data_IF_864353916686
#
_entry.id   IF_864353916686
#
_cell.length_a   1.000
_cell.length_b   1.000
_cell.length_c   1.000
_cell.angle_alpha   90.00
_cell.angle_beta   90.00
_cell.angle_gamma   90.00
#
_symmetry.space_group_name_H-M   'P 1'
#
loop_
_entity.id
_entity.type
_entity.pdbx_description
1 polymer ?
#
# COMPACT_ATOMS: atom_id res chain seq x y z
N UNK A 1 7.55 -21.31 7.57
CA UNK A 1 6.83 -20.93 8.22
C UNK A 1 6.27 -19.39 7.97
N UNK A 2 7.41 -18.31 8.07
CA UNK A 2 7.20 -17.18 7.85
C UNK A 2 7.09 -16.41 6.93
N UNK A 3 7.48 -17.05 5.62
CA UNK A 3 7.14 -16.27 3.86
C UNK A 3 5.58 -16.40 3.60
N UNK A 4 5.05 -17.40 3.65
CA UNK A 4 3.67 -17.43 4.15
C UNK A 4 2.49 -16.28 4.35
N UNK A 5 3.19 -15.84 5.86
CA UNK A 5 2.41 -14.97 6.50
C UNK A 5 2.97 -13.57 6.17
N UNK A 6 4.25 -13.29 5.50
CA UNK A 6 4.59 -12.19 5.25
C UNK A 6 4.18 -11.60 3.85
N UNK A 7 3.91 -12.63 2.80
CA UNK A 7 3.24 -12.94 1.66
C UNK A 7 1.88 -12.11 1.96
N UNK A 8 1.08 -12.62 2.99
CA UNK A 8 -0.61 -12.57 3.16
C UNK A 8 -0.43 -11.13 3.46
N UNK A 9 0.53 -10.12 4.41
CA UNK A 9 0.63 -9.05 4.15
C UNK A 9 0.88 -7.93 3.38
N UNK A 10 1.46 -8.47 2.41
CA UNK A 10 2.19 -7.85 1.53
C UNK A 10 0.93 -7.82 0.51
N UNK A 11 0.13 -8.66 -0.23
CA UNK A 11 -0.77 -8.87 -0.49
C UNK A 11 -2.07 -7.80 -0.12
N UNK A 12 -2.39 -7.85 1.14
CA UNK A 12 -3.43 -7.29 1.40
C UNK A 12 -2.68 -5.54 1.79
N UNK A 13 -1.96 -5.25 1.72
CA UNK A 13 -1.34 -3.93 1.54
C UNK A 13 -1.45 -3.63 -0.15
N UNK A 14 -1.17 -3.88 -0.84
CA UNK A 14 -1.88 -3.69 -2.17
C UNK A 14 -3.02 -3.56 -2.36
N UNK A 15 -3.65 -4.62 -2.07
CA UNK A 15 -5.55 -4.54 -2.30
C UNK A 15 -5.76 -3.36 -1.54
N UNK A 16 -5.61 -3.08 -0.39
CA UNK A 16 -5.82 -1.59 0.55
C UNK A 16 -5.45 -0.40 -0.48
N UNK A 17 -4.50 -0.75 -1.12
CA UNK A 17 -4.19 1.08 -2.40
C UNK A 17 -5.22 0.61 -3.41
N UNK A 18 -5.28 -0.81 -3.91
CA UNK A 18 -6.57 -0.53 -5.18
C UNK A 18 -7.73 -0.75 -4.82
N UNK A 19 -8.16 -0.75 -3.11
CA UNK A 19 -9.77 -0.23 -2.57
C UNK A 19 -9.26 1.73 -2.13
N UNK A 20 -8.81 1.98 -2.26
CA UNK A 20 -8.62 3.59 -1.89
C UNK A 20 -8.26 3.93 -3.45
N UNK A 21 -7.77 3.36 -4.14
CA UNK A 21 -7.62 3.71 -5.76
C UNK A 21 -9.07 3.86 -6.33
N UNK A 22 -10.11 2.37 -6.53
CA UNK A 22 -11.35 2.24 -6.85
C UNK A 22 -12.31 3.37 -6.07
N UNK A 23 -12.36 3.18 -4.76
CA UNK A 23 -13.31 4.37 -4.33
C UNK A 23 -13.43 5.78 -3.79
N UNK A 24 -11.98 5.78 -3.44
CA UNK A 24 -11.57 7.40 -3.31
C UNK A 24 -11.36 7.25 -1.86
N UNK A 25 -12.46 7.14 -0.93
CA UNK A 25 -12.49 7.22 0.55
C UNK A 25 -12.85 5.83 1.09
N UNK A 26 -12.31 5.42 1.71
CA UNK A 26 -12.10 3.82 2.57
C UNK A 26 -12.31 3.79 4.33
N UNK A 27 -13.02 3.20 4.35
CA UNK A 27 -13.27 2.98 6.35
C UNK A 27 -12.27 2.14 6.63
N UNK A 28 -11.74 2.49 7.84
CA UNK A 28 -10.69 1.57 8.44
C UNK A 28 -12.35 -0.26 8.70
N UNK A 29 -13.10 0.57 9.20
CA UNK A 29 -13.85 -0.66 9.26
C UNK A 29 -14.28 -1.41 8.48
N UNK A 30 -14.45 -1.30 6.83
CA UNK A 30 -14.61 -1.36 6.00
C UNK A 30 -13.44 -2.23 5.59
N UNK A 31 -12.75 -2.31 5.40
CA UNK A 31 -11.33 -2.67 5.86
C UNK A 31 -11.34 -4.34 6.44
N UNK A 32 -11.77 -3.61 7.78
CA UNK A 32 -11.79 -4.89 9.10
C UNK A 32 -12.74 -5.95 8.98
N UNK A 33 -14.09 -5.63 8.20
CA UNK A 33 -14.69 -6.78 7.27
C UNK A 33 -14.64 -7.38 5.84
N UNK A 34 -13.71 -6.43 5.11
CA UNK A 34 -13.39 -6.75 3.95
C UNK A 34 -11.96 -8.54 3.98
N UNK A 35 -11.31 -8.12 4.72
CA UNK A 35 -10.22 -8.78 5.47
C UNK A 35 -9.77 -9.70 6.21
N UNK A 36 -11.32 -9.94 6.73
CA UNK A 36 -11.08 -10.28 8.51
C UNK A 36 -10.50 -10.01 9.39
N UNK A 37 -10.16 -8.53 9.65
CA UNK A 37 -8.66 -8.39 10.24
C UNK A 37 -9.37 -7.64 11.45
N UNK A 38 -8.31 -7.66 12.93
CA UNK A 38 -8.62 -6.75 13.77
C UNK A 38 -8.00 -5.16 13.24
N UNK A 39 -8.80 -4.23 14.42
CA UNK A 39 -8.85 -3.29 14.22
C UNK A 39 -7.09 -2.71 14.29
N UNK A 40 -6.63 -3.18 15.13
CA UNK A 40 -5.09 -3.48 15.19
C UNK A 40 -4.26 -3.61 13.72
N UNK A 41 -4.52 -4.77 13.43
CA UNK A 41 -3.87 -4.82 11.91
C UNK A 41 -4.15 -4.11 11.02
N UNK A 42 -5.60 -3.64 10.90
CA UNK A 42 -6.10 -2.41 9.96
C UNK A 42 -5.05 -1.02 10.21
N UNK A 43 -4.96 -0.86 11.43
CA UNK A 43 -4.14 0.79 11.86
C UNK A 43 -2.44 0.12 11.16
N UNK A 44 -1.87 -1.13 11.78
CA UNK A 44 -0.72 -1.11 11.33
C UNK A 44 -0.46 -1.27 9.53
N UNK A 45 -1.38 -1.69 8.72
CA UNK A 45 -1.28 -2.28 7.18
C UNK A 45 -1.76 -0.20 7.12
N UNK A 46 -2.78 0.14 7.54
CA UNK A 46 -2.67 1.91 7.13
C UNK A 46 -1.44 2.73 7.47
N UNK A 47 -1.45 2.28 8.63
CA UNK A 47 0.43 3.05 9.07
C UNK A 47 1.34 2.73 7.98
N UNK A 48 1.52 1.78 7.91
CA UNK A 48 2.54 1.44 6.65
C UNK A 48 2.05 2.57 5.11
N UNK A 49 1.55 2.75 4.74
CA UNK A 49 0.84 3.66 3.78
C UNK A 49 0.87 5.17 4.23
N UNK A 50 1.56 5.65 5.42
CA UNK A 50 1.34 6.65 5.91
C UNK A 50 1.66 8.05 4.87
N UNK A 51 2.66 7.51 3.76
CA UNK A 51 3.59 8.66 2.63
C UNK A 51 2.41 8.74 1.99
N UNK A 52 1.41 8.27 1.51
CA UNK A 52 0.30 8.06 0.19
C UNK A 52 -0.86 8.23 0.59
N UNK A 53 -1.53 8.22 1.84
CA UNK A 53 -2.78 8.02 2.50
C UNK A 53 -3.14 9.63 3.52
N UNK A 54 -3.86 9.88 3.47
CA UNK A 54 -4.75 11.02 4.46
C UNK A 54 -5.77 10.62 5.05
N UNK A 55 -5.88 11.11 6.35
CA UNK A 55 -6.57 10.46 7.52
C UNK A 55 -8.01 11.97 6.82
N UNK A 56 -9.10 11.14 6.97
CA UNK A 56 -10.03 12.18 6.62
C UNK A 56 -11.23 12.71 7.72
N UNK A 57 -10.50 11.76 9.36
CA UNK A 57 -11.57 11.72 10.14
C UNK A 57 -12.59 10.66 10.23
N UNK A 58 -12.73 10.31 11.18
CA UNK A 58 -14.06 9.20 11.55
C UNK A 58 -13.48 7.65 11.21
N UNK A 59 -12.31 7.44 10.90
CA UNK A 59 -11.74 6.60 10.38
C UNK A 59 -11.41 6.15 8.63
N UNK A 60 -11.71 7.39 8.27
CA UNK A 60 -11.56 7.27 6.95
C UNK A 60 -10.96 7.97 6.40
N UNK A 61 -9.48 7.28 5.04
CA UNK A 61 -8.48 6.94 4.52
C UNK A 61 -8.60 7.47 3.11
N UNK A 62 -8.06 8.54 2.40
CA UNK A 62 -7.83 8.56 0.95
C UNK A 62 -6.67 8.46 0.61
N UNK A 63 -6.15 8.52 -0.69
CA UNK A 63 -4.85 8.70 -1.13
C UNK A 63 -4.71 10.10 -0.91
N UNK A 64 -3.89 10.80 -0.98
CA UNK A 64 -2.92 12.07 -1.22
C UNK A 64 -2.93 12.48 -2.84
N UNK A 65 -3.90 13.50 -3.38
CA UNK A 65 -3.64 14.02 -4.49
C UNK A 65 -2.57 14.17 -5.19
N UNK A 66 -2.21 13.75 -6.46
CA UNK A 66 -0.98 13.39 -7.26
C UNK A 66 -0.49 14.89 -7.88
N UNK A 67 -0.99 16.17 -7.31
CA UNK A 67 -0.68 17.48 -7.39
C UNK A 67 0.74 17.64 -6.30
N UNK A 68 0.60 16.64 -5.18
CA UNK A 68 1.53 16.43 -3.71
C UNK A 68 2.63 15.56 -4.39
N UNK A 69 2.46 14.59 -5.48
CA UNK A 69 3.58 13.64 -5.95
C UNK A 69 4.22 13.31 -6.53
N UNK A 70 4.62 14.28 -7.29
CA UNK A 70 5.89 14.38 -7.77
C UNK A 70 7.36 13.59 -7.72
N UNK A 71 7.27 13.39 -6.13
CA UNK A 71 8.51 12.66 -5.84
C UNK A 71 8.00 11.42 -4.94
N UNK A 72 6.94 11.49 -5.03
CA UNK A 72 5.81 10.18 -4.18
C UNK A 72 6.08 9.02 -5.14
N UNK A 73 5.77 8.68 -6.32
CA UNK A 73 6.44 7.57 -7.04
C UNK A 73 7.53 7.02 -7.03
N UNK A 74 8.63 7.46 -7.04
CA UNK A 74 10.07 6.87 -7.14
C UNK A 74 9.83 6.44 -5.31
N UNK A 75 9.40 7.09 -4.63
CA UNK A 75 9.54 7.04 -2.77
C UNK A 75 8.65 6.04 -2.51
N UNK A 76 7.71 5.31 -3.15
CA UNK A 76 6.70 4.79 -3.61
C UNK A 76 7.27 3.15 -4.04
N UNK A 77 7.80 3.33 -5.28
CA UNK A 77 8.17 2.20 -5.68
C UNK A 77 9.21 1.87 -5.15
N UNK A 78 10.55 2.13 -4.10
CA UNK A 78 11.15 1.91 -3.03
C UNK A 78 10.68 1.56 -1.93
N UNK A 79 9.86 1.69 -1.36
CA UNK A 79 9.22 1.46 0.29
C UNK A 79 8.50 0.22 -0.02
N UNK A 80 7.21 0.59 -1.01
CA UNK A 80 6.60 -0.97 -1.26
C UNK A 80 7.78 -1.96 -1.87
N UNK A 81 8.63 -1.29 -2.64
CA UNK A 81 9.71 -3.01 -2.99
C UNK A 81 9.99 -3.15 -1.26
N UNK A 82 10.87 -2.66 -0.68
CA UNK A 82 11.40 -3.21 0.66
C UNK A 82 10.29 -3.44 1.32
N UNK A 83 9.03 -3.46 1.31
CA UNK A 83 7.84 -3.80 2.33
C UNK A 83 7.66 -5.22 1.55
N UNK A 84 7.59 -5.64 0.21
CA UNK A 84 7.14 -6.38 -0.19
C UNK A 84 8.29 -7.48 -0.13
N UNK A 85 9.65 -7.20 0.30
CA UNK A 85 10.64 -8.08 0.49
C UNK A 85 11.27 -7.98 -1.67
N UNK A 86 10.60 -7.27 -2.34
CA UNK A 86 10.41 -7.42 -3.57
C UNK A 86 11.79 -6.55 -4.21
N UNK A 87 12.93 -6.59 -3.38
CA UNK A 87 14.65 -6.33 -3.61
C UNK A 87 15.44 -7.93 -4.15
N UNK A 88 14.35 -8.72 -3.44
CA UNK A 88 15.21 -10.11 -3.43
C UNK A 88 14.43 -10.58 -4.45
N UNK A 89 13.71 -10.60 -5.30
CA UNK A 89 12.63 -10.90 -6.63
C UNK A 89 13.05 -10.12 -7.76
N UNK A 90 13.14 -8.52 -7.85
CA UNK A 90 13.27 -7.97 -8.79
C UNK A 90 14.40 -6.83 -8.47
N UNK A 91 16.24 -7.44 -8.25
CA UNK A 91 16.76 -6.56 -8.17
C UNK A 91 17.02 -5.38 -8.89
N UNK A 92 16.58 -5.08 -9.86
CA UNK A 92 16.63 -4.18 -10.93
C UNK A 92 15.96 -3.64 -11.11
N UNK A 93 14.97 -2.19 -10.90
CA UNK A 93 13.73 -1.66 -10.82
C UNK A 93 14.38 -0.03 -11.12
N UNK A 94 15.08 -0.14 -12.37
CA UNK A 94 15.25 0.73 -12.83
C UNK A 94 14.50 1.52 -13.34
N UNK A 95 14.64 2.84 -14.57
CA UNK A 95 13.43 3.64 -14.68
C UNK A 95 13.49 2.34 -16.29
N UNK A 96 14.05 1.54 -16.83
CA UNK A 96 14.32 0.88 -18.37
C UNK A 96 13.14 -0.51 -17.75
N UNK A 97 13.61 -1.22 -16.11
CA UNK A 97 12.70 -2.20 -16.00
C UNK A 97 11.24 -1.08 -15.60
N UNK A 98 10.68 -0.33 -15.27
CA UNK A 98 9.43 0.19 -15.17
C UNK A 98 8.64 0.09 -17.27
N UNK A 99 8.99 0.68 -17.70
CA UNK A 99 9.43 1.15 -18.85
C UNK A 99 9.07 -0.06 -20.22
N UNK A 100 9.74 -1.11 -19.11
CA UNK A 100 9.05 -2.70 -19.87
C UNK A 100 8.28 -3.32 -19.59
N UNK A 101 7.76 -2.79 -18.69
CA UNK A 101 6.14 -3.09 -18.55
C UNK A 101 4.89 -2.52 -18.75
N UNK A 102 5.28 -1.86 -19.51
CA UNK A 102 4.05 -1.09 -20.33
C UNK A 102 3.98 -1.36 -21.63
#
# INVERSE_FOLDING_TARGET
MADSTRSRSAERIVDILMELQNYGVVSRYHLMQKFNITERTAYRDLNMLSLFIEGCGNGKYRLIPSKFQNNIYDTMASTLAKLLDADAVFPDRDEYFWNSLE
#
